data_IF_877942604026
#
_entry.id   IF_877942604026
#
_cell.length_a   1.000
_cell.length_b   1.000
_cell.length_c   1.000
_cell.angle_alpha   90.00
_cell.angle_beta   90.00
_cell.angle_gamma   90.00
#
_symmetry.space_group_name_H-M   'P 1'
#
loop_
_entity.id
_entity.type
_entity.pdbx_description
1 polymer ?
#
# COMPACT_ATOMS: atom_id res chain seq x y z
N UNK A 1 -35.49 -5.02 -39.53
CA UNK A 1 -35.33 -5.19 -37.98
C UNK A 1 -33.77 -6.03 -37.88
N UNK A 2 -32.60 -5.79 -38.67
CA UNK A 2 -31.63 -6.77 -38.24
C UNK A 2 -30.78 -5.83 -37.29
N UNK A 3 -30.77 -4.37 -36.87
CA UNK A 3 -30.10 -3.32 -36.53
C UNK A 3 -30.19 -3.59 -35.15
N UNK A 4 -31.01 -3.68 -34.34
CA UNK A 4 -31.46 -4.31 -32.80
C UNK A 4 -30.03 -4.85 -32.17
N UNK A 5 -29.57 -6.35 -32.88
CA UNK A 5 -28.90 -7.23 -31.61
C UNK A 5 -27.35 -6.50 -32.23
N UNK A 6 -27.07 -5.81 -33.07
CA UNK A 6 -25.55 -5.01 -33.20
C UNK A 6 -25.21 -4.37 -31.97
N UNK A 7 -26.41 -3.52 -30.82
CA UNK A 7 -26.23 -2.45 -30.78
C UNK A 7 -25.98 -3.48 -28.76
N UNK A 8 -26.94 -4.16 -28.59
CA UNK A 8 -26.46 -4.83 -27.27
C UNK A 8 -25.34 -5.80 -27.34
N UNK A 9 -24.41 -5.90 -28.41
CA UNK A 9 -23.41 -6.17 -28.31
C UNK A 9 -22.24 -5.08 -28.09
N UNK A 10 -22.35 -4.16 -29.01
CA UNK A 10 -21.53 -2.91 -28.82
C UNK A 10 -21.31 -2.49 -27.32
N UNK A 11 -23.06 -2.28 -26.70
CA UNK A 11 -22.84 -1.82 -25.08
C UNK A 11 -21.94 -2.73 -23.75
N UNK A 12 -21.75 -4.13 -24.25
CA UNK A 12 -21.29 -5.12 -23.42
C UNK A 12 -19.90 -4.77 -23.55
N UNK A 13 -19.13 -4.73 -25.02
CA UNK A 13 -17.67 -4.19 -25.18
C UNK A 13 -17.49 -2.86 -24.76
N UNK A 14 -18.18 -2.08 -24.48
CA UNK A 14 -17.62 -0.69 -23.75
C UNK A 14 -17.57 -1.14 -22.47
N UNK A 15 -18.29 -1.53 -21.70
CA UNK A 15 -18.26 -2.18 -19.97
C UNK A 15 -16.86 -2.76 -19.86
N UNK A 16 -16.75 -3.56 -20.45
CA UNK A 16 -15.13 -4.67 -19.84
C UNK A 16 -13.95 -4.14 -19.58
N UNK A 17 -13.79 -3.06 -21.36
CA UNK A 17 -13.08 -1.65 -21.21
C UNK A 17 -12.47 -1.00 -20.03
N UNK A 18 -14.00 -0.55 -19.66
CA UNK A 18 -13.90 0.41 -18.45
C UNK A 18 -13.74 -0.16 -17.32
N UNK A 19 -14.21 -1.00 -16.64
CA UNK A 19 -13.79 -2.17 -16.19
C UNK A 19 -12.27 -2.00 -15.55
N UNK A 20 -11.71 -2.81 -16.53
CA UNK A 20 -10.32 -2.70 -16.81
C UNK A 20 -9.55 -1.65 -16.29
N UNK A 21 -9.45 -0.89 -17.11
CA UNK A 21 -8.69 0.64 -16.40
C UNK A 21 -8.99 0.69 -15.40
N UNK A 22 -10.36 1.25 -14.88
CA UNK A 22 -10.86 1.26 -13.64
C UNK A 22 -9.62 0.13 -12.52
N UNK A 23 -10.04 -0.72 -12.84
CA UNK A 23 -8.93 -1.97 -12.29
C UNK A 23 -7.12 -1.76 -12.37
N UNK A 24 -7.40 -1.46 -13.43
CA UNK A 24 -5.51 -1.02 -13.61
C UNK A 24 -5.17 0.25 -12.86
N UNK A 25 -6.16 1.37 -12.84
CA UNK A 25 -6.07 2.63 -12.19
C UNK A 25 -6.06 2.28 -10.42
N UNK A 26 -6.89 1.75 -10.53
CA UNK A 26 -6.65 1.45 -9.07
C UNK A 26 -5.61 0.52 -8.01
N UNK A 27 -5.13 -0.46 -8.90
CA UNK A 27 -3.69 -1.32 -8.41
C UNK A 27 -2.76 0.07 -8.71
N UNK A 28 -2.47 0.86 -9.78
CA UNK A 28 -1.49 1.27 -9.75
C UNK A 28 -1.70 2.46 -8.72
N UNK A 29 -3.14 2.79 -8.37
CA UNK A 29 -3.08 4.06 -7.38
C UNK A 29 -2.77 3.07 -5.58
N UNK A 30 -2.74 1.55 -5.24
CA UNK A 30 -2.41 1.10 -4.47
C UNK A 30 -1.39 1.22 -4.01
N UNK A 31 -0.50 0.44 -5.26
CA UNK A 31 1.48 0.61 -5.37
C UNK A 31 1.91 1.88 -4.78
N UNK A 32 1.06 3.24 -5.07
CA UNK A 32 1.71 4.40 -4.91
C UNK A 32 1.58 4.14 -3.25
N UNK A 33 0.08 4.20 -2.94
CA UNK A 33 0.24 4.49 -2.17
C UNK A 33 1.09 3.59 -0.90
N UNK A 34 1.23 2.29 -1.32
CA UNK A 34 1.57 1.42 0.01
C UNK A 34 3.54 1.92 -0.34
N UNK A 35 3.80 2.86 -1.38
CA UNK A 35 4.99 2.85 -1.56
C UNK A 35 5.22 4.49 -0.59
N UNK A 36 4.12 5.25 -0.73
CA UNK A 36 4.45 6.01 0.35
C UNK A 36 4.26 6.12 1.83
N UNK A 37 3.83 5.00 1.98
CA UNK A 37 3.36 4.33 3.80
C UNK A 37 4.78 3.58 3.79
N UNK A 38 5.75 3.19 3.04
CA UNK A 38 6.32 2.09 3.45
C UNK A 38 7.69 3.10 3.94
N UNK A 39 8.61 4.33 3.95
CA UNK A 39 8.72 5.28 5.01
C UNK A 39 8.43 5.66 6.26
N UNK A 40 6.65 5.51 6.62
CA UNK A 40 6.17 6.02 7.83
C UNK A 40 6.31 4.73 8.43
N UNK A 41 5.98 3.38 7.68
CA UNK A 41 6.22 2.06 8.40
C UNK A 41 7.27 2.29 9.33
N UNK A 42 8.86 2.45 8.16
CA UNK A 42 9.86 2.13 8.56
C UNK A 42 10.11 3.11 10.06
N UNK A 43 9.62 4.52 9.63
CA UNK A 43 10.37 5.53 11.25
C UNK A 43 9.10 4.72 12.69
N UNK A 44 7.90 4.63 12.37
CA UNK A 44 7.40 3.60 13.39
C UNK A 44 7.97 2.59 13.88
N UNK A 45 8.67 1.93 13.50
CA UNK A 45 8.78 0.57 13.46
C UNK A 45 10.65 0.81 14.18
N UNK A 46 10.75 1.65 13.48
CA UNK A 46 11.96 2.65 13.90
C UNK A 46 12.01 2.63 15.83
N UNK A 47 11.00 3.64 15.80
CA UNK A 47 10.62 4.26 16.44
C UNK A 47 10.77 3.16 17.98
N UNK A 48 10.28 2.10 17.59
CA UNK A 48 9.86 1.32 18.76
C UNK A 48 11.03 -0.03 18.88
N UNK A 49 12.24 0.39 17.76
CA UNK A 49 13.26 -0.75 18.32
C UNK A 49 13.89 -0.40 19.96
N UNK A 50 14.83 -1.47 19.87
CA UNK A 50 15.96 -1.58 20.79
C UNK A 50 17.21 -0.55 20.05
N UNK A 51 17.99 0.54 20.59
CA UNK A 51 19.24 0.99 19.98
C UNK A 51 20.02 0.09 18.84
N UNK A 52 20.43 -1.36 19.67
CA UNK A 52 20.80 -1.91 18.95
C UNK A 52 19.87 -2.83 17.90
N UNK A 53 18.69 -2.50 17.53
CA UNK A 53 18.39 -3.10 16.45
C UNK A 53 18.34 -2.27 15.52
N UNK A 54 18.32 -0.61 15.83
CA UNK A 54 18.65 0.18 14.92
C UNK A 54 19.46 0.05 13.88
N UNK A 55 20.69 -0.30 14.57
CA UNK A 55 21.79 0.16 13.79
C UNK A 55 22.56 -1.80 13.02
N UNK A 56 21.74 -2.56 13.40
CA UNK A 56 21.95 -3.71 12.97
C UNK A 56 21.86 -4.24 11.33
N UNK A 57 22.55 -4.96 11.20
CA UNK A 57 22.62 -5.49 9.50
C UNK A 57 22.28 -7.08 9.27
N UNK A 58 21.74 -7.60 8.79
CA UNK A 58 20.43 -6.68 7.93
C UNK A 58 19.12 -5.68 9.60
N UNK A 59 18.98 -4.65 8.42
CA UNK A 59 18.01 -4.12 9.47
C UNK A 59 16.26 -4.77 9.42
N UNK A 60 15.91 -5.60 10.30
CA UNK A 60 14.91 -5.90 10.80
C UNK A 60 13.48 -4.82 10.53
N UNK A 61 12.74 -5.34 9.88
CA UNK A 61 11.36 -4.95 9.94
C UNK A 61 10.72 -4.56 10.74
N UNK A 62 10.32 -5.29 11.42
CA UNK A 62 9.37 -5.48 12.84
C UNK A 62 10.28 -5.24 14.22
N UNK A 63 9.78 -4.53 15.27
CA UNK A 63 10.48 -4.05 16.09
C UNK A 63 10.92 -5.66 17.08
N UNK A 64 11.55 -6.08 17.41
CA UNK A 64 11.83 -7.43 18.72
C UNK A 64 13.09 -7.23 19.49
N UNK A 65 12.61 -7.05 20.86
CA UNK A 65 11.68 -6.66 21.50
C UNK A 65 10.60 -5.12 20.94
N UNK A 66 9.60 -5.27 21.33
CA UNK A 66 8.83 -3.89 21.17
C UNK A 66 9.10 -2.93 22.44
N UNK A 67 9.39 -1.71 22.23
CA UNK A 67 10.01 -0.82 23.22
C UNK A 67 9.44 0.12 23.05
N UNK A 68 8.20 -0.35 23.64
CA UNK A 68 6.92 1.56 24.50
C UNK A 68 7.69 2.17 25.03
N UNK A 69 8.68 2.47 26.15
CA UNK A 69 9.20 2.79 26.96
C UNK A 69 9.99 3.91 26.07
N UNK A 70 10.50 4.16 24.79
CA UNK A 70 11.09 5.13 24.10
C UNK A 70 10.03 6.15 24.23
N UNK A 71 8.81 6.26 23.57
CA UNK A 71 7.79 7.56 23.68
C UNK A 71 7.99 8.25 24.98
N UNK A 72 7.55 7.25 26.49
CA UNK A 72 8.01 8.64 27.76
C UNK A 72 9.71 9.11 28.13
N UNK A 73 10.44 8.04 27.59
CA UNK A 73 11.66 8.64 28.08
C UNK A 73 12.30 9.44 26.71
N UNK A 74 11.67 9.88 26.08
CA UNK A 74 11.66 11.03 24.65
C UNK A 74 10.85 12.14 25.25
N UNK A 75 10.12 11.86 25.82
CA UNK A 75 9.44 13.36 26.51
C UNK A 75 10.18 14.10 27.94
N UNK A 76 10.67 13.38 28.41
CA UNK A 76 11.75 13.18 30.03
C UNK A 76 13.47 13.52 29.75
#
# INVERSE_FOLDING_TARGET
>A
MARRGQELGAAHAGGIRRRLQACLGYSLAVIVAILFLLPLFWMVSSSLKPNYQVLQFPPRWFPEPIQWSNYPEALT
#
